data_IF_570276163607
#
_entry.id   IF_570276163607
#
_cell.length_a   1.000
_cell.length_b   1.000
_cell.length_c   1.000
_cell.angle_alpha   90.00
_cell.angle_beta   90.00
_cell.angle_gamma   90.00
#
_symmetry.space_group_name_H-M   'P 1'
#
loop_
_entity.id
_entity.type
_entity.pdbx_description
1 polymer ?
#
# COMPACT_ATOMS: atom_id res chain seq x y z
N UNK A 1 19.38 -10.38 -5.79
CA UNK A 1 18.41 -10.31 -5.79
C UNK A 1 17.20 -9.16 -5.37
N UNK A 2 16.68 -8.71 -6.20
CA UNK A 2 15.57 -8.01 -5.84
C UNK A 2 14.72 -7.59 -4.69
N UNK A 3 13.98 -7.25 -3.96
CA UNK A 3 13.17 -7.36 -2.73
C UNK A 3 12.11 -6.11 -2.87
N UNK A 4 10.72 -6.38 -3.22
CA UNK A 4 9.44 -5.57 -2.55
C UNK A 4 8.85 -6.04 -1.46
N UNK A 5 8.73 -4.98 -0.29
CA UNK A 5 8.32 -5.58 1.06
C UNK A 5 6.88 -5.24 1.17
N UNK A 6 5.73 -5.38 0.83
CA UNK A 6 4.65 -4.88 0.87
C UNK A 6 3.42 -4.99 2.62
N UNK A 7 3.42 -4.21 3.38
CA UNK A 7 2.80 -4.05 4.46
C UNK A 7 1.57 -3.25 4.85
N UNK A 8 0.96 -3.06 5.83
CA UNK A 8 -0.15 -2.20 6.09
C UNK A 8 -0.94 -3.27 6.77
N UNK A 9 -2.08 -2.66 7.28
CA UNK A 9 -2.92 -3.25 8.30
C UNK A 9 -4.23 -4.29 6.90
N UNK A 10 -4.64 -3.92 6.29
CA UNK A 10 -5.49 -4.79 4.91
C UNK A 10 -4.48 -4.64 3.44
N UNK A 11 -5.06 -5.39 3.08
CA UNK A 11 -4.70 -5.16 1.38
C UNK A 11 -3.46 -5.65 1.13
N UNK A 12 -2.74 -6.31 1.92
CA UNK A 12 -1.45 -7.10 1.83
C UNK A 12 -1.05 -8.32 0.77
N UNK A 13 -1.95 -9.49 1.27
CA UNK A 13 -1.85 -10.42 0.50
C UNK A 13 -2.35 -10.22 -0.96
N UNK A 14 -3.47 -9.61 -1.19
CA UNK A 14 -4.32 -9.37 -2.36
C UNK A 14 -3.38 -8.45 -3.04
N UNK A 15 -2.65 -7.18 -2.54
CA UNK A 15 -1.90 -6.50 -3.48
C UNK A 15 -0.13 -7.24 -3.49
N UNK A 16 0.11 -7.97 -3.31
CA UNK A 16 0.92 -8.96 -3.19
C UNK A 16 0.82 -9.98 -4.27
N UNK A 17 -0.39 -10.62 -4.32
CA UNK A 17 -0.85 -11.57 -5.35
C UNK A 17 -0.80 -10.97 -6.78
N UNK A 18 -1.56 -9.61 -6.92
CA UNK A 18 -1.44 -8.72 -8.10
C UNK A 18 -0.29 -8.18 -8.46
N UNK A 19 1.16 -8.08 -7.93
CA UNK A 19 1.87 -7.46 -8.20
C UNK A 19 2.84 -8.53 -8.35
N UNK A 20 2.97 -10.11 -8.00
CA UNK A 20 3.39 -10.99 -8.22
C UNK A 20 2.94 -11.82 -9.63
N UNK A 21 1.37 -10.97 -9.45
CA UNK A 21 0.76 -11.28 -11.44
C UNK A 21 1.50 -10.95 -12.56
N UNK A 22 1.47 -9.75 -12.44
CA UNK A 22 1.93 -8.62 -12.91
C UNK A 22 3.21 -8.57 -13.55
N UNK A 23 4.01 -9.09 -12.43
CA UNK A 23 5.89 -9.61 -12.70
C UNK A 23 5.40 -10.86 -13.59
N UNK A 24 4.88 -11.65 -13.36
CA UNK A 24 4.84 -12.93 -14.05
C UNK A 24 4.54 -12.48 -15.27
N UNK A 25 3.44 -11.65 -15.78
CA UNK A 25 3.24 -11.53 -16.75
C UNK A 25 4.28 -10.51 -17.83
N UNK A 26 4.96 -9.51 -16.68
CA UNK A 26 6.26 -9.10 -17.79
C UNK A 26 7.50 -9.96 -17.88
N UNK A 27 7.74 -11.72 -17.62
CA UNK A 27 8.70 -12.36 -17.34
C UNK A 27 9.57 -12.03 -16.88
N UNK A 28 9.34 -11.58 -15.12
CA UNK A 28 10.17 -11.54 -14.70
C UNK A 28 10.20 -12.58 -13.74
N UNK A 29 11.46 -12.88 -13.12
CA UNK A 29 11.36 -14.16 -12.26
C UNK A 29 11.09 -13.95 -10.93
N UNK A 30 9.80 -14.15 -10.55
CA UNK A 30 9.57 -13.64 -9.22
C UNK A 30 9.14 -14.49 -8.43
N UNK A 31 9.06 -14.07 -6.94
CA UNK A 31 8.37 -15.20 -5.88
C UNK A 31 7.74 -14.64 -4.93
N UNK A 32 6.92 -15.19 -4.48
CA UNK A 32 6.69 -14.64 -3.05
C UNK A 32 6.12 -15.27 -2.04
N UNK A 33 5.98 -14.82 -0.34
CA UNK A 33 5.55 -15.72 0.22
C UNK A 33 3.91 -16.66 0.35
N UNK A 34 3.71 -17.71 0.97
CA UNK A 34 2.22 -17.97 1.25
C UNK A 34 1.31 -16.56 2.29
N UNK A 35 0.15 -17.28 1.95
CA UNK A 35 -0.42 -16.64 2.71
C UNK A 35 -0.73 -16.59 4.35
N UNK A 36 -0.31 -15.90 5.23
CA UNK A 36 0.16 -15.70 6.57
C UNK A 36 1.08 -16.35 6.96
N UNK A 37 2.22 -16.33 6.20
CA UNK A 37 3.88 -16.56 6.32
C UNK A 37 4.63 -15.09 6.61
N UNK A 38 3.96 -13.96 6.76
CA UNK A 38 4.31 -12.48 6.70
C UNK A 38 4.86 -12.14 8.08
N UNK A 39 5.16 -13.28 9.23
CA UNK A 39 6.23 -13.37 10.13
C UNK A 39 7.58 -13.13 9.54
N UNK A 40 8.93 -12.96 10.74
CA UNK A 40 9.98 -13.02 9.61
C UNK A 40 10.34 -14.61 10.12
N UNK A 41 9.73 -15.71 10.96
CA UNK A 41 10.33 -16.89 10.47
C UNK A 41 9.52 -17.56 9.21
N UNK A 42 8.66 -17.04 8.89
CA UNK A 42 7.67 -17.37 7.50
C UNK A 42 8.30 -16.83 6.59
N UNK A 43 8.88 -15.71 6.29
CA UNK A 43 9.88 -14.68 5.21
C UNK A 43 11.16 -15.70 4.98
N UNK A 44 11.32 -16.04 6.21
CA UNK A 44 12.92 -16.74 6.45
C UNK A 44 12.87 -18.26 5.40
N UNK A 45 11.63 -18.79 5.89
CA UNK A 45 11.47 -20.07 5.24
C UNK A 45 11.10 -20.17 3.57
N UNK A 46 10.39 -19.18 3.30
CA UNK A 46 10.56 -18.26 1.73
C UNK A 46 11.13 -18.82 1.39
N UNK A 47 11.98 -17.97 1.40
CA UNK A 47 13.24 -17.49 0.61
C UNK A 47 14.18 -18.76 1.18
N UNK A 48 14.13 -19.50 2.30
CA UNK A 48 14.71 -21.06 1.71
C UNK A 48 14.78 -21.85 0.88
N UNK A 49 13.21 -22.13 0.69
CA UNK A 49 12.51 -23.02 -0.19
C UNK A 49 13.01 -22.23 -1.67
N UNK A 50 12.79 -20.87 -1.98
CA UNK A 50 12.90 -20.03 -3.20
C UNK A 50 14.50 -20.08 -3.69
N UNK A 51 15.75 -20.18 -2.54
CA UNK A 51 17.15 -20.58 -2.34
C UNK A 51 17.34 -22.00 -2.88
N UNK A 52 18.17 -22.27 -3.79
CA UNK A 52 18.96 -23.40 -4.53
C UNK A 52 20.17 -23.40 -4.56
N UNK A 53 20.58 -23.81 -3.38
CA UNK A 53 22.23 -24.35 -2.73
C UNK A 53 23.13 -25.09 -4.18
N UNK A 54 22.45 -25.79 -4.79
CA UNK A 54 23.14 -26.74 -6.26
C UNK A 54 22.89 -25.89 -7.38
N UNK A 55 21.98 -25.35 -7.62
CA UNK A 55 21.68 -24.90 -8.84
C UNK A 55 21.78 -23.45 -9.19
N UNK A 56 22.17 -22.60 -8.56
CA UNK A 56 22.00 -21.03 -8.46
C UNK A 56 20.77 -20.39 -9.12
N UNK A 57 20.13 -21.30 -9.28
CA UNK A 57 18.50 -20.45 -9.83
C UNK A 57 17.91 -19.59 -9.04
N UNK A 58 18.53 -18.64 -8.56
CA UNK A 58 17.44 -17.55 -7.80
C UNK A 58 16.62 -16.54 -8.64
N UNK A 59 15.06 -16.85 -7.83
CA UNK A 59 14.69 -15.75 -9.03
C UNK A 59 14.66 -14.80 -8.54
N UNK A 60 15.04 -13.93 -9.45
CA UNK A 60 15.46 -12.52 -9.83
C UNK A 60 14.92 -11.22 -8.94
N UNK A 61 13.62 -11.77 -8.53
CA UNK A 61 12.74 -11.02 -7.55
C UNK A 61 11.94 -11.12 -6.29
N UNK A 62 12.40 -10.97 -5.04
CA UNK A 62 11.17 -10.93 -4.19
C UNK A 62 9.99 -9.85 -3.60
N UNK A 63 8.49 -10.61 -3.64
CA UNK A 63 7.32 -9.60 -3.52
C UNK A 63 6.98 -10.12 -1.98
N UNK A 64 7.53 -9.50 -1.20
CA UNK A 64 7.24 -10.19 -0.33
C UNK A 64 6.22 -9.56 0.79
N UNK A 65 4.97 -9.73 1.44
CA UNK A 65 4.20 -9.80 2.73
C UNK A 65 4.41 -9.77 3.80
N UNK A 66 4.74 -8.57 4.53
CA UNK A 66 5.24 -8.26 5.78
C UNK A 66 4.55 -7.60 7.08
N UNK A 67 4.42 -8.15 7.60
CA UNK A 67 3.60 -7.87 9.00
C UNK A 67 3.90 -6.35 9.41
N UNK A 68 3.56 -5.63 10.44
CA UNK A 68 3.60 -4.27 10.69
C UNK A 68 4.61 -4.20 11.53
N UNK A 69 4.31 -5.36 12.08
CA UNK A 69 5.58 -4.99 13.67
C UNK A 69 6.73 -5.95 13.34
N UNK A 70 6.79 -6.92 12.08
CA UNK A 70 7.71 -7.82 11.42
C UNK A 70 8.91 -6.86 10.97
N UNK A 71 8.23 -6.02 10.13
CA UNK A 71 8.74 -5.23 9.27
C UNK A 71 9.92 -4.54 9.68
N UNK A 72 10.75 -3.98 10.45
CA UNK A 72 11.57 -3.43 11.35
C UNK A 72 12.72 -4.67 11.40
N UNK A 73 12.04 -6.07 12.10
CA UNK A 73 13.08 -7.21 11.98
C UNK A 73 13.63 -7.64 10.57
N UNK A 74 12.25 -7.66 9.39
CA UNK A 74 13.02 -8.04 8.49
C UNK A 74 14.31 -6.83 7.55
N UNK A 75 14.16 -5.87 7.79
CA UNK A 75 14.86 -4.68 7.63
C UNK A 75 16.31 -4.74 7.63
N UNK A 76 16.38 -5.40 9.15
CA UNK A 76 17.49 -5.30 9.50
C UNK A 76 18.48 -6.52 8.92
N UNK A 77 17.90 -7.09 7.91
CA UNK A 77 18.58 -8.27 7.52
C UNK A 77 18.28 -8.13 5.58
N UNK A 78 17.35 -7.30 5.37
CA UNK A 78 17.30 -7.37 3.86
C UNK A 78 17.05 -5.62 3.53
N UNK A 79 17.58 -5.36 2.74
CA UNK A 79 17.93 -3.97 2.42
C UNK A 79 16.66 -3.76 1.12
N UNK A 80 15.23 -3.36 1.06
CA UNK A 80 14.48 -3.75 -0.25
C UNK A 80 14.25 -2.52 -1.10
N UNK A 81 13.92 -2.94 -2.35
CA UNK A 81 14.18 -1.89 -3.25
C UNK A 81 12.87 -0.99 -3.24
N UNK A 82 11.80 -1.47 -3.02
CA UNK A 82 10.72 -1.27 -2.11
C UNK A 82 10.04 -0.95 -0.74
N UNK A 83 9.55 -0.55 -0.54
CA UNK A 83 8.58 -0.89 0.85
C UNK A 83 7.35 0.09 -0.07
N UNK A 84 5.80 -1.15 -0.01
CA UNK A 84 4.78 -0.44 0.20
C UNK A 84 3.87 -0.57 1.17
N UNK A 85 3.20 0.40 1.38
CA UNK A 85 2.34 0.32 2.58
C UNK A 85 0.57 0.77 1.83
N UNK A 86 0.24 0.42 2.17
CA UNK A 86 -1.44 0.15 2.03
C UNK A 86 -2.50 0.90 2.59
N UNK A 87 -2.67 0.68 3.73
CA UNK A 87 -3.36 1.09 4.65
C UNK A 87 -2.93 1.06 6.46
N UNK A 88 -3.55 1.98 6.87
CA UNK A 88 -2.96 1.96 8.64
C UNK A 88 -4.36 2.14 9.28
N UNK A 89 -5.16 0.85 9.34
CA UNK A 89 -6.82 0.51 10.20
C UNK A 89 -6.30 0.37 11.12
N UNK A 90 -7.62 0.55 12.17
CA UNK A 90 -7.19 -0.29 13.66
C UNK A 90 -8.00 -1.90 13.66
N UNK A 91 -7.30 -2.77 14.11
CA UNK A 91 -7.96 -4.19 14.44
C UNK A 91 -8.80 -3.86 15.33
N UNK A 92 -10.35 -4.92 14.85
CA UNK A 92 -11.70 -4.72 15.54
C UNK A 92 -11.20 -4.94 16.96
N UNK A 93 -10.40 -5.53 17.31
CA UNK A 93 -9.78 -6.05 19.03
C UNK A 93 -8.86 -5.18 19.62
N UNK A 94 -8.69 -3.97 19.03
CA UNK A 94 -8.15 -3.12 20.12
C UNK A 94 -7.82 -2.06 20.92
N UNK A 95 -7.18 -1.79 21.46
CA UNK A 95 -7.04 -0.56 22.27
C UNK A 95 -6.56 0.70 21.91
N UNK A 96 -6.94 1.78 22.83
CA UNK A 96 -6.64 3.21 22.14
C UNK A 96 -5.04 2.99 22.15
N UNK A 97 -4.77 3.50 21.45
CA UNK A 97 -3.63 4.09 20.84
C UNK A 97 -2.46 3.23 19.96
N UNK A 98 -3.33 1.64 19.52
CA UNK A 98 -2.65 0.76 18.46
C UNK A 98 -2.19 1.44 16.73
N UNK A 99 -3.26 2.20 16.61
CA UNK A 99 -2.64 2.77 15.20
C UNK A 99 -1.54 3.50 15.05
N UNK A 100 -1.20 4.18 16.09
CA UNK A 100 0.34 4.98 16.14
C UNK A 100 1.32 4.12 16.26
N UNK A 101 1.34 2.84 16.68
CA UNK A 101 2.04 1.57 17.52
C UNK A 101 2.39 1.52 16.33
N UNK A 102 1.23 0.52 14.95
CA UNK A 102 1.76 0.32 14.09
C UNK A 102 2.39 1.42 13.26
N UNK A 103 1.93 2.65 13.16
CA UNK A 103 2.98 3.75 12.49
C UNK A 103 4.44 3.74 12.68
N UNK A 104 4.30 3.27 14.27
CA UNK A 104 5.80 3.31 14.91
C UNK A 104 6.67 2.31 14.28
N UNK A 105 5.79 0.85 14.14
CA UNK A 105 6.64 -0.29 13.57
C UNK A 105 6.84 -0.13 12.38
N UNK A 106 5.92 0.50 11.60
CA UNK A 106 6.23 0.94 10.19
C UNK A 106 7.52 1.72 9.91
N UNK A 107 7.41 2.69 10.51
CA UNK A 107 8.42 3.97 10.29
C UNK A 107 9.86 3.39 10.96
N UNK A 108 9.96 2.16 11.93
CA UNK A 108 11.10 2.14 12.64
C UNK A 108 11.50 1.32 11.32
N UNK A 109 11.03 0.54 10.50
CA UNK A 109 11.50 -0.49 9.58
C UNK A 109 12.12 0.45 8.71
N UNK A 110 11.09 1.36 7.72
CA UNK A 110 11.61 2.58 7.01
C UNK A 110 12.54 2.95 7.44
N UNK A 111 13.09 3.54 8.56
CA UNK A 111 14.36 4.29 8.79
C UNK A 111 15.89 2.94 9.06
N UNK A 112 15.67 1.95 8.96
CA UNK A 112 16.58 1.00 8.44
C UNK A 112 17.01 0.73 7.10
N UNK A 113 16.02 1.42 6.09
CA UNK A 113 16.55 0.84 4.88
C UNK A 113 15.93 2.42 4.04
N UNK A 114 17.14 2.96 4.71
CA UNK A 114 16.93 4.55 3.44
C UNK A 114 17.08 5.25 1.98
N UNK A 115 17.60 4.05 1.66
CA UNK A 115 17.80 3.85 -0.35
C UNK A 115 16.60 3.18 -0.50
N UNK A 116 15.49 2.78 0.08
CA UNK A 116 13.84 2.31 -0.58
C UNK A 116 13.84 3.36 -1.04
N UNK A 117 12.58 2.74 -2.00
CA UNK A 117 11.48 3.88 -2.79
C UNK A 117 10.50 3.15 -1.84
N UNK A 118 9.64 4.54 -1.21
CA UNK A 118 8.72 4.48 -0.30
C UNK A 118 6.91 4.31 -1.44
N UNK A 119 6.07 3.36 -1.54
CA UNK A 119 4.82 3.87 -2.16
C UNK A 119 4.01 3.67 -0.68
N UNK A 120 3.29 4.49 -0.63
CA UNK A 120 2.57 4.98 0.40
C UNK A 120 0.83 6.00 -0.21
N UNK A 121 0.14 4.93 0.50
CA UNK A 121 -1.53 5.38 0.22
C UNK A 121 -1.80 7.21 0.66
N UNK A 122 -2.10 7.96 -0.15
CA UNK A 122 -1.85 9.01 0.17
C UNK A 122 -2.88 9.79 0.41
N UNK A 123 -3.68 8.70 0.53
CA UNK A 123 -5.58 9.31 1.03
C UNK A 123 -5.73 8.39 2.38
N UNK A 124 -4.39 8.12 3.10
CA UNK A 124 -4.03 7.76 4.62
C UNK A 124 -3.32 8.91 5.19
N UNK A 125 -4.08 9.86 6.07
CA UNK A 125 -3.48 10.62 6.26
C UNK A 125 -2.30 10.65 7.75
N UNK A 126 -1.57 8.88 8.48
CA UNK A 126 -0.99 8.83 8.91
C UNK A 126 0.20 8.55 8.61
N UNK A 127 0.25 7.87 6.94
CA UNK A 127 0.83 7.52 5.83
C UNK A 127 1.76 8.52 5.28
N UNK A 128 0.83 10.29 4.80
CA UNK A 128 1.11 11.33 4.48
C UNK A 128 2.22 11.91 5.59
N UNK A 129 1.97 11.73 6.96
CA UNK A 129 2.66 12.19 8.17
C UNK A 129 4.27 11.44 8.00
N UNK A 130 4.22 10.54 7.32
CA UNK A 130 5.77 10.17 6.84
C UNK A 130 6.61 10.87 6.10
N UNK A 131 5.85 11.78 5.11
CA UNK A 131 6.39 12.37 4.38
C UNK A 131 7.87 13.35 4.63
N UNK A 132 7.75 14.09 5.85
CA UNK A 132 8.79 14.76 6.32
C UNK A 132 10.43 14.34 6.43
N UNK A 133 9.98 12.83 6.69
CA UNK A 133 11.61 12.01 6.54
C UNK A 133 11.94 11.36 5.79
N UNK A 134 10.96 10.99 4.83
CA UNK A 134 11.78 10.38 3.48
C UNK A 134 11.75 11.24 2.06
N UNK A 135 12.87 11.00 1.24
CA UNK A 135 12.84 11.56 0.01
C UNK A 135 12.21 10.87 -0.73
N UNK A 136 12.16 9.48 -1.03
CA UNK A 136 12.33 8.61 -2.18
C UNK A 136 10.77 8.52 -2.21
N UNK A 137 9.96 9.03 -2.11
CA UNK A 137 8.27 8.00 -1.91
C UNK A 137 7.26 8.49 -2.89
N UNK A 138 6.58 8.08 -2.95
CA UNK A 138 5.19 7.91 -4.43
C UNK A 138 4.03 7.72 -3.46
N UNK A 139 2.84 8.64 -3.83
CA UNK A 139 1.79 8.22 -3.50
C UNK A 139 0.94 8.02 -4.23
N UNK A 140 0.00 6.97 -4.09
CA UNK A 140 -1.32 7.22 -4.86
C UNK A 140 -2.63 6.83 -3.70
N UNK A 141 -3.26 7.31 -5.01
CA UNK A 141 -4.52 7.12 -4.02
C UNK A 141 -5.75 7.42 -5.22
N UNK A 142 -7.16 8.60 -4.65
CA UNK A 142 -8.04 8.55 -5.73
C UNK A 142 -7.76 9.82 -5.77
N UNK A 143 -7.95 10.88 -7.31
CA UNK A 143 -8.27 12.05 -7.81
C UNK A 143 -9.25 12.99 -7.43
N UNK A 144 -10.44 12.09 -7.45
CA UNK A 144 -12.00 12.72 -7.43
C UNK A 144 -12.66 11.42 -7.26
N UNK A 145 -13.83 11.36 -5.85
CA UNK A 145 -14.77 10.35 -5.77
C UNK A 145 -16.31 11.26 -5.36
N UNK A 146 -17.08 10.34 -5.62
CA UNK A 146 -18.64 10.76 -5.46
C UNK A 146 -19.01 10.01 -4.42
N UNK A 147 -18.68 10.46 -3.26
CA UNK A 147 -19.19 9.92 -1.57
C UNK A 147 -20.75 10.30 -2.30
N UNK A 148 -21.73 9.36 -1.84
CA UNK A 148 -23.22 9.34 -1.22
C UNK A 148 -23.10 10.26 0.10
N UNK A 149 -24.17 11.35 0.18
CA UNK A 149 -24.20 12.23 1.28
C UNK A 149 -24.14 11.15 2.78
N UNK A 150 -24.68 10.14 2.75
CA UNK A 150 -24.97 9.30 3.60
C UNK A 150 -23.84 8.70 4.44
N UNK A 151 -22.21 9.09 3.74
CA UNK A 151 -21.12 8.81 3.76
C UNK A 151 -20.38 9.91 4.98
N UNK A 152 -21.02 11.36 5.18
CA UNK A 152 -20.32 12.41 6.16
C UNK A 152 -20.64 12.12 7.54
N UNK A 153 -21.20 10.59 7.73
CA UNK A 153 -21.62 10.23 9.65
C UNK A 153 -20.72 8.95 10.02
N UNK A 154 -19.58 8.32 9.17
CA UNK A 154 -19.16 7.26 9.31
C UNK A 154 -17.81 7.47 10.68
N UNK A 155 -18.32 6.71 11.56
CA UNK A 155 -17.47 6.41 12.55
C UNK A 155 -15.44 6.52 12.10
N UNK A 156 -15.20 7.75 11.69
CA UNK A 156 -13.95 8.03 11.10
C UNK A 156 -12.86 7.77 11.90
N UNK A 157 -11.79 6.25 11.81
CA UNK A 157 -11.03 6.27 13.15
C UNK A 157 -9.73 7.47 13.15
N UNK A 158 -9.29 7.93 12.39
CA UNK A 158 -8.07 8.95 12.13
C UNK A 158 -8.97 10.15 11.83
N UNK A 159 -9.45 10.96 13.00
CA UNK A 159 -10.57 11.71 12.55
C UNK A 159 -9.73 13.58 12.84
N UNK A 160 -8.50 13.12 13.64
CA UNK A 160 -7.99 14.13 14.51
C UNK A 160 -6.29 14.61 13.50
N UNK A 161 -5.70 15.46 13.27
CA UNK A 161 -4.70 15.46 12.63
C UNK A 161 -3.60 15.34 14.16
N UNK A 162 -2.82 14.72 13.22
CA UNK A 162 -1.28 14.08 14.05
C UNK A 162 -0.50 15.14 14.90
N UNK A 163 -0.39 16.42 14.31
CA UNK A 163 0.60 17.58 14.54
C UNK A 163 -0.09 18.25 15.74
N UNK A 164 -1.73 18.54 15.35
CA UNK A 164 -2.35 20.00 16.21
C UNK A 164 -3.55 19.11 16.63
N UNK A 165 -4.06 18.04 16.50
CA UNK A 165 -5.32 17.46 17.19
C UNK A 165 -6.33 18.14 16.74
N UNK A 166 -6.30 18.74 15.62
CA UNK A 166 -7.69 19.46 15.11
C UNK A 166 -8.08 18.68 14.04
N UNK A 167 -9.67 18.64 13.92
CA UNK A 167 -10.43 18.06 13.61
C UNK A 167 -9.85 17.73 11.85
N UNK A 168 -9.97 16.88 10.55
CA UNK A 168 -9.53 17.20 9.39
C UNK A 168 -10.96 17.54 8.93
N UNK A 169 -10.82 18.44 7.67
CA UNK A 169 -11.84 18.59 7.17
C UNK A 169 -11.81 17.33 5.53
N UNK A 170 -12.49 17.29 4.78
CA UNK A 170 -12.37 16.41 3.98
C UNK A 170 -12.99 16.44 2.33
N UNK A 171 -12.43 17.21 1.17
CA UNK A 171 -13.27 17.39 0.09
C UNK A 171 -14.36 16.17 -0.45
N UNK A 172 -13.62 14.96 -0.26
CA UNK A 172 -14.25 13.14 -0.21
C UNK A 172 -13.30 12.22 0.38
N UNK A 173 -14.42 11.70 1.03
CA UNK A 173 -14.01 10.42 1.50
C UNK A 173 -14.30 8.96 0.98
N UNK A 174 -13.87 7.88 0.43
CA UNK A 174 -13.27 6.82 -0.48
C UNK A 174 -14.31 6.01 0.62
N UNK A 175 -13.14 5.10 1.42
CA UNK A 175 -13.76 4.12 2.98
C UNK A 175 -13.15 4.69 4.02
N UNK A 176 -13.65 4.96 4.84
CA UNK A 176 -13.40 5.23 6.45
C UNK A 176 -12.69 6.28 6.79
N UNK A 177 -11.58 6.68 6.74
CA UNK A 177 -11.09 7.80 7.05
C UNK A 177 -9.92 8.38 5.72
N UNK A 178 -10.12 7.29 4.68
CA UNK A 178 -9.22 7.30 3.39
C UNK A 178 -9.80 8.16 2.62
N UNK A 179 -9.23 9.46 1.98
CA UNK A 179 -9.65 10.88 1.55
C UNK A 179 -8.84 11.47 1.16
N UNK A 180 -9.39 12.47 0.70
CA UNK A 180 -8.70 13.97 0.23
C UNK A 180 -9.05 15.09 1.38
N UNK A 181 -7.90 14.87 2.48
CA UNK A 181 -8.27 16.00 3.75
C UNK A 181 -7.01 16.35 4.04
N UNK A 182 -7.59 17.50 4.98
CA UNK A 182 -7.09 18.80 5.15
C UNK A 182 -7.22 19.33 6.65
N UNK A 183 -6.34 19.47 7.18
CA UNK A 183 -6.07 20.01 8.45
C UNK A 183 -6.51 21.40 8.49
N UNK A 184 -7.47 22.63 9.02
CA UNK A 184 -7.76 23.68 8.73
C UNK A 184 -6.91 24.64 9.69
N UNK A 185 -6.38 23.83 11.32
CA UNK A 185 -5.67 24.64 11.84
C UNK A 185 -4.40 24.61 11.11
N UNK A 186 -3.41 23.17 11.27
CA UNK A 186 -2.22 24.04 11.21
C UNK A 186 -1.95 23.54 9.29
N UNK A 187 -2.71 23.50 8.74
CA UNK A 187 -2.08 23.39 7.01
C UNK A 187 -1.67 21.68 6.66
N UNK A 188 -1.98 20.80 7.51
CA UNK A 188 -1.13 19.25 7.11
C UNK A 188 -2.64 18.78 6.41
N UNK A 189 -2.03 18.76 4.81
CA UNK A 189 -3.22 18.37 3.94
C UNK A 189 -2.64 16.73 3.30
N UNK A 190 -3.63 16.02 2.44
CA UNK A 190 -2.76 15.10 1.89
C UNK A 190 -1.72 15.40 0.77
N UNK A 191 -1.31 14.86 0.42
CA UNK A 191 0.39 14.74 -0.71
C UNK A 191 -0.35 14.77 -1.90
N UNK A 192 0.57 15.19 -2.81
CA UNK A 192 0.16 15.49 -4.47
C UNK A 192 0.11 13.90 -4.74
N UNK A 193 -0.51 13.49 -5.16
CA UNK A 193 -0.88 11.89 -6.40
C UNK A 193 0.16 11.54 -7.11
N UNK A 194 1.13 10.55 -7.36
CA UNK A 194 1.80 10.17 -8.09
C UNK A 194 1.00 9.39 -8.93
N UNK A 195 0.29 8.38 -8.27
CA UNK A 195 -0.83 7.61 -9.06
C UNK A 195 -2.02 7.37 -8.91
N UNK A 196 -2.94 8.00 -9.37
CA UNK A 196 -4.30 7.86 -9.03
C UNK A 196 -5.39 7.39 -9.96
N UNK A 197 -6.36 6.89 -9.03
CA UNK A 197 -7.61 6.85 -10.02
C UNK A 197 -8.45 8.01 -10.38
N UNK A 198 -8.40 8.35 -11.28
CA UNK A 198 -9.18 9.43 -12.04
C UNK A 198 -10.53 9.29 -12.63
N UNK A 199 -11.50 8.00 -12.50
CA UNK A 199 -12.68 8.07 -12.29
C UNK A 199 -12.92 6.43 -12.10
N UNK A 200 -14.18 6.10 -11.35
CA UNK A 200 -14.71 4.73 -11.05
C UNK A 200 -15.86 4.55 -12.58
N UNK A 201 -15.75 3.84 -13.24
CA UNK A 201 -16.96 3.62 -14.35
C UNK A 201 -18.15 2.79 -13.85
N UNK A 202 -17.55 1.71 -12.65
CA UNK A 202 -18.51 0.94 -12.31
C UNK A 202 -17.76 0.30 -11.12
N UNK A 203 -19.08 0.12 -10.18
CA UNK A 203 -18.57 -0.38 -8.77
C UNK A 203 -19.69 -1.57 -8.44
N UNK A 204 -19.41 -2.55 -8.41
CA UNK A 204 -20.67 -3.67 -8.01
C UNK A 204 -19.94 -4.43 -7.11
N UNK A 205 -20.76 -5.46 -6.35
CA UNK A 205 -20.27 -7.05 -5.59
C UNK A 205 -19.12 -7.29 -6.35
N UNK A 206 -19.35 -7.68 -7.79
CA UNK A 206 -18.59 -8.77 -8.62
C UNK A 206 -17.20 -8.40 -9.50
N UNK A 207 -17.22 -6.83 -9.61
CA UNK A 207 -16.94 -5.93 -10.01
C UNK A 207 -16.74 -4.77 -10.04
N UNK A 208 -15.52 -4.09 -10.29
CA UNK A 208 -15.20 -2.66 -10.55
C UNK A 208 -14.71 -2.27 -11.51
N UNK A 209 -14.70 -1.44 -12.59
CA UNK A 209 -14.55 -0.96 -13.70
C UNK A 209 -13.96 0.56 -13.43
N UNK A 210 -12.55 0.68 -13.32
CA UNK A 210 -11.77 2.10 -13.33
C UNK A 210 -10.89 2.50 -14.12
N UNK A 211 -10.98 4.14 -13.74
CA UNK A 211 -9.60 4.59 -14.99
C UNK A 211 -8.47 5.05 -14.72
N UNK A 212 -7.11 4.89 -14.98
CA UNK A 212 -6.33 5.33 -14.18
C UNK A 212 -5.42 6.19 -15.20
N UNK A 213 -5.15 7.36 -15.27
CA UNK A 213 -4.48 7.81 -16.44
C UNK A 213 -5.92 7.91 -18.08
N UNK A 214 -5.08 7.02 -18.85
CA UNK A 214 -6.08 7.13 -20.19
C UNK A 214 -6.56 5.40 -20.12
N UNK A 215 -6.03 4.57 -19.71
CA UNK A 215 -6.78 3.06 -19.72
C UNK A 215 -7.96 2.81 -18.39
N UNK A 216 -8.55 1.83 -19.01
CA UNK A 216 -9.45 1.27 -18.45
C UNK A 216 -9.45 -0.12 -18.25
N UNK A 217 -9.54 -0.24 -16.51
CA UNK A 217 -9.20 -1.15 -16.00
C UNK A 217 -10.35 -2.25 -15.38
N UNK A 218 -10.54 -3.57 -15.57
CA UNK A 218 -11.71 -4.09 -15.35
C UNK A 218 -11.07 -5.03 -13.58
N UNK A 219 -11.46 -4.94 -12.38
CA UNK A 219 -11.20 -5.74 -11.84
C UNK A 219 -12.24 -6.45 -11.45
N UNK A 220 -11.65 -8.07 -11.27
CA UNK A 220 -13.07 -8.80 -11.71
C UNK A 220 -13.79 -9.12 -9.96
N UNK A 221 -13.36 -8.31 -9.03
CA UNK A 221 -13.67 -8.11 -7.29
C UNK A 221 -14.30 -6.53 -7.13
N UNK A 222 -15.43 -6.13 -6.68
CA UNK A 222 -15.87 -5.46 -6.34
C UNK A 222 -15.18 -4.59 -5.05
N UNK A 223 -15.56 -3.78 -4.68
CA UNK A 223 -15.69 -3.05 -3.37
C UNK A 223 -14.31 -1.85 -3.59
N UNK A 224 -14.09 -0.52 -3.05
CA UNK A 224 -13.35 0.50 -2.97
C UNK A 224 -11.88 -0.36 -2.80
N UNK A 225 -12.02 -0.92 -1.52
CA UNK A 225 -10.52 -1.76 -1.11
C UNK A 225 -10.18 -2.42 -2.13
N UNK A 226 -10.62 -3.03 -3.06
CA UNK A 226 -10.29 -4.02 -4.44
C UNK A 226 -9.53 -2.90 -4.40
N UNK A 227 -10.46 -1.40 -5.07
CA UNK A 227 -9.41 -0.57 -6.02
C UNK A 227 -8.41 -0.10 -5.65
N UNK A 228 -7.99 0.17 -4.30
CA UNK A 228 -7.03 0.57 -3.36
C UNK A 228 -5.71 -0.49 -3.67
N UNK A 229 -5.70 -1.92 -3.34
CA UNK A 229 -5.21 -3.30 -3.83
C UNK A 229 -4.56 -2.93 -5.37
N UNK A 230 -5.03 -2.59 -6.13
CA UNK A 230 -5.12 -2.71 -7.70
C UNK A 230 -3.50 -1.58 -7.64
N UNK A 231 -4.16 -0.30 -7.47
CA UNK A 231 -3.50 0.94 -7.59
C UNK A 231 -2.11 0.73 -6.61
N UNK A 232 -2.10 -0.03 -5.58
CA UNK A 232 -1.09 0.20 -4.90
C UNK A 232 0.11 -1.05 -5.60
N UNK A 233 -0.48 -1.83 -6.71
CA UNK A 233 0.17 -2.99 -7.58
C UNK A 233 0.72 -2.25 -8.73
N UNK A 234 -0.91 -1.48 -9.48
CA UNK A 234 0.09 -0.68 -9.89
C UNK A 234 1.27 0.27 -10.16
N UNK A 235 1.21 0.91 -8.59
CA UNK A 235 2.03 2.07 -8.70
C UNK A 235 3.42 0.87 -8.41
N UNK A 236 3.35 0.03 -7.62
CA UNK A 236 4.55 -0.63 -7.53
C UNK A 236 5.37 -1.04 -8.94
N UNK A 237 4.18 -1.64 -9.73
CA UNK A 237 4.84 -2.16 -11.28
C UNK A 237 5.45 -0.85 -11.64
N UNK A 238 5.05 -0.23 -12.49
CA UNK A 238 5.25 1.06 -12.87
C UNK A 238 6.45 1.61 -12.53
N UNK A 239 6.88 1.89 -10.91
CA UNK A 239 8.20 1.95 -10.06
C UNK A 239 8.95 1.58 -10.72
N UNK A 240 8.66 -0.16 -10.69
CA UNK A 240 9.44 -0.95 -11.30
C UNK A 240 9.94 -1.10 -12.77
N UNK A 241 9.43 -0.18 -13.76
CA UNK A 241 9.42 0.06 -14.96
C UNK A 241 8.63 -0.57 -15.87
N UNK A 242 7.79 -1.53 -15.42
CA UNK A 242 6.89 -2.40 -15.93
C UNK A 242 6.01 -1.61 -16.99
N UNK A 243 5.94 -1.93 -18.41
CA UNK A 243 4.93 -1.25 -19.27
C UNK A 243 3.72 -1.23 -18.76
N UNK A 244 2.94 -0.09 -19.00
CA UNK A 244 1.59 0.18 -18.43
C UNK A 244 0.64 -1.23 -19.33
N UNK A 245 0.95 -1.68 -19.96
CA UNK A 245 -0.19 -2.10 -21.54
C UNK A 245 -0.07 -3.58 -20.69
N UNK A 246 1.25 -4.10 -19.73
CA UNK A 246 1.24 -5.45 -19.05
C UNK A 246 0.63 -4.91 -17.68
N UNK A 247 1.05 -3.87 -17.03
CA UNK A 247 0.23 -3.64 -16.12
C UNK A 247 -1.33 -3.81 -15.88
N UNK A 248 -1.75 -3.60 -16.65
CA UNK A 248 -3.34 -3.34 -17.27
C UNK A 248 -3.98 -4.45 -17.49
N UNK A 249 -3.58 -5.98 -18.20
CA UNK A 249 -3.63 -6.83 -19.06
C UNK A 249 -3.86 -7.78 -17.43
#
# INVERSE_FOLDING_TARGET
METILITGTNGKTTTTALTNHIFNNAFIDCFSNSTGANMLTGIVTTYIKNYNLFNRKISKTAIIEVDEASLKHVCKYIQPKIIAVTNIFRDQLDRYGEVYTTLNHIKEGIKLCSNSKLILNGDEPLLCSLEKVYNNKFFFGFDNFKSDENTKNLNVEAKNCKFCGETYTYNFITYNHLGDFKCNNCGFKREKLDFSIADILENNINESIIKIKNNVITINQGGIYNIYNVLCAYAISTVCSIPDYIVID
#
